data_IF_100741364138
#
_entry.id   IF_100741364138
#
_cell.length_a   1.000
_cell.length_b   1.000
_cell.length_c   1.000
_cell.angle_alpha   90.00
_cell.angle_beta   90.00
_cell.angle_gamma   90.00
#
_symmetry.space_group_name_H-M   'P 1'
#
loop_
_entity.id
_entity.type
_entity.pdbx_description
1 polymer ?
#
# COMPACT_ATOMS: atom_id res chain seq x y z
N UNK A 1 22.32 -20.98 32.41
CA UNK A 1 21.75 -19.74 31.30
C UNK A 1 20.70 -19.97 30.85
N UNK A 2 19.52 -20.03 31.51
CA UNK A 2 18.38 -20.22 30.70
C UNK A 2 16.96 -19.56 30.21
N UNK A 3 17.35 -18.12 30.44
CA UNK A 3 16.58 -16.94 29.67
C UNK A 3 16.06 -16.99 28.68
N UNK A 4 16.35 -17.72 27.40
CA UNK A 4 16.49 -17.69 26.07
C UNK A 4 15.11 -18.62 25.45
N UNK A 5 14.95 -19.58 26.85
CA UNK A 5 13.63 -20.19 25.95
C UNK A 5 12.72 -20.04 26.95
N UNK A 6 12.74 -19.31 27.62
CA UNK A 6 11.08 -18.81 28.48
C UNK A 6 10.88 -17.63 27.82
N UNK A 7 11.63 -16.89 27.02
CA UNK A 7 11.22 -15.46 26.22
C UNK A 7 10.57 -16.21 25.00
N UNK A 8 11.11 -17.43 24.54
CA UNK A 8 10.24 -17.80 22.65
C UNK A 8 9.07 -18.16 23.85
N UNK A 9 8.13 -18.78 24.49
CA UNK A 9 7.51 -19.49 24.80
C UNK A 9 6.66 -18.15 25.39
N UNK A 10 7.18 -17.40 26.25
CA UNK A 10 6.46 -16.33 26.71
C UNK A 10 5.73 -15.15 25.32
N UNK A 11 6.94 -14.84 24.14
CA UNK A 11 6.34 -14.55 22.84
C UNK A 11 5.26 -15.64 22.03
N UNK A 12 5.63 -16.81 22.16
CA UNK A 12 4.90 -17.90 20.97
C UNK A 12 3.00 -17.79 22.01
N UNK A 13 2.96 -17.64 23.47
CA UNK A 13 1.63 -17.32 24.52
C UNK A 13 1.10 -16.46 23.97
N UNK A 14 1.91 -14.90 23.69
CA UNK A 14 1.77 -14.07 22.89
C UNK A 14 0.64 -13.81 21.93
N UNK A 15 1.43 -14.38 20.88
CA UNK A 15 0.40 -14.51 19.98
C UNK A 15 -0.49 -15.50 20.20
N UNK A 16 -0.92 -16.22 20.73
CA UNK A 16 -2.31 -17.03 21.21
C UNK A 16 -3.57 -16.17 21.47
N UNK A 17 -2.36 -15.39 22.35
CA UNK A 17 -3.54 -14.29 23.30
C UNK A 17 -4.02 -12.65 22.24
N UNK A 18 -3.05 -12.60 21.37
CA UNK A 18 -3.72 -11.72 20.37
C UNK A 18 -4.79 -12.22 19.36
N UNK A 19 -5.62 -12.75 19.95
CA UNK A 19 -6.89 -12.88 19.13
C UNK A 19 -8.19 -11.71 19.87
N UNK A 20 -7.74 -10.56 20.50
CA UNK A 20 -7.83 -9.57 21.10
C UNK A 20 -8.04 -8.47 19.92
N UNK A 21 -8.90 -7.93 19.58
CA UNK A 21 -8.84 -6.79 18.63
C UNK A 21 -8.55 -5.40 19.76
N UNK A 22 -7.32 -4.89 19.90
CA UNK A 22 -6.69 -4.09 19.98
C UNK A 22 -6.72 -2.85 18.76
N UNK A 23 -6.77 -1.85 19.15
CA UNK A 23 -6.94 -0.63 17.88
C UNK A 23 -6.02 -0.68 17.05
N UNK A 24 -6.29 -1.60 15.73
CA UNK A 24 -5.52 -2.23 15.07
C UNK A 24 -4.53 -1.90 14.29
N UNK A 25 -3.41 -2.36 14.20
CA UNK A 25 -2.53 -2.35 12.89
C UNK A 25 -3.50 -2.85 11.64
N UNK A 26 -3.68 -2.30 10.65
CA UNK A 26 -4.19 -3.27 9.83
C UNK A 26 -3.35 -4.21 8.90
N UNK A 27 -4.09 -4.83 9.88
CA UNK A 27 -3.94 -6.45 9.17
C UNK A 27 -3.68 -6.97 7.68
N UNK A 28 -2.39 -7.82 7.15
CA UNK A 28 -2.15 -7.59 6.04
C UNK A 28 -3.38 -7.83 5.10
N UNK A 29 -3.44 -7.14 4.25
CA UNK A 29 -4.45 -7.36 2.97
C UNK A 29 -4.37 -8.74 2.24
N UNK A 30 -4.45 -10.03 2.91
CA UNK A 30 -4.48 -11.13 2.49
C UNK A 30 -5.58 -11.24 0.78
N UNK A 31 -4.88 -11.03 -0.30
CA UNK A 31 -5.47 -11.99 -1.32
C UNK A 31 -6.83 -10.96 -2.22
N UNK A 32 -6.82 -9.80 -1.92
CA UNK A 32 -7.26 -8.78 -3.26
C UNK A 32 -6.02 -8.23 -3.99
N UNK A 33 -6.02 -8.65 -4.83
CA UNK A 33 -5.15 -8.32 -6.40
C UNK A 33 -6.10 -6.57 -6.51
N UNK A 34 -4.71 -5.62 -6.60
CA UNK A 34 -5.31 -3.95 -6.79
C UNK A 34 -6.35 -4.49 -7.78
N UNK A 35 -7.38 -3.43 -7.39
CA UNK A 35 -8.99 -3.29 -8.12
C UNK A 35 -8.96 -2.48 -8.74
N UNK A 36 -7.66 -1.73 -9.54
CA UNK A 36 -7.55 -0.35 -9.48
C UNK A 36 -7.56 -0.71 -11.49
N UNK A 37 -9.20 -0.17 -12.04
CA UNK A 37 -9.17 -0.35 -13.72
C UNK A 37 -7.81 0.65 -14.43
N UNK A 38 -7.90 0.66 -15.28
CA UNK A 38 -7.54 1.15 -16.11
C UNK A 38 -8.27 2.60 -16.34
N UNK A 39 -9.54 2.78 -15.99
CA UNK A 39 -10.51 3.70 -16.20
C UNK A 39 -10.65 4.46 -14.86
N UNK A 40 -10.26 3.74 -13.88
CA UNK A 40 -9.85 4.78 -12.39
C UNK A 40 -8.68 5.30 -12.84
N UNK A 41 -7.80 4.86 -13.42
CA UNK A 41 -6.50 5.10 -13.67
C UNK A 41 -6.52 7.00 -14.74
N UNK A 42 -7.16 6.21 -15.56
CA UNK A 42 -7.64 7.70 -16.68
C UNK A 42 -8.53 8.66 -15.56
N UNK A 43 -9.38 8.37 -14.81
CA UNK A 43 -10.03 9.75 -14.26
C UNK A 43 -9.01 10.02 -13.44
N UNK A 44 -7.94 9.63 -12.95
CA UNK A 44 -7.38 10.22 -11.50
C UNK A 44 -5.69 11.03 -12.34
N UNK A 45 -5.59 10.19 -13.56
CA UNK A 45 -4.86 11.48 -14.33
C UNK A 45 -5.49 12.88 -14.59
N UNK A 46 -6.80 12.57 -14.81
CA UNK A 46 -7.90 13.52 -15.34
C UNK A 46 -8.00 14.63 -14.35
N UNK A 47 -7.85 14.21 -12.78
CA UNK A 47 -7.94 14.73 -11.76
C UNK A 47 -6.64 15.48 -11.28
N UNK A 48 -5.36 14.76 -11.64
CA UNK A 48 -4.31 15.77 -11.36
C UNK A 48 -4.18 17.13 -12.24
N UNK A 49 -4.40 16.87 -13.37
CA UNK A 49 -4.02 17.58 -14.98
C UNK A 49 -4.86 18.63 -14.11
N UNK A 50 -6.52 18.84 -14.25
CA UNK A 50 -6.86 19.82 -13.45
C UNK A 50 -6.60 20.08 -12.53
N UNK A 51 -5.75 19.84 -10.94
CA UNK A 51 -5.24 20.46 -10.17
C UNK A 51 -3.80 20.77 -10.16
N UNK A 52 -3.08 20.70 -10.81
CA UNK A 52 -1.38 20.88 -11.32
C UNK A 52 -1.63 22.60 -11.78
N UNK A 53 -0.37 22.93 -10.97
CA UNK A 53 -0.28 24.73 -11.36
C UNK A 53 0.07 24.67 -12.93
N UNK A 54 0.97 23.64 -13.49
CA UNK A 54 1.84 23.78 -14.19
C UNK A 54 1.80 22.21 -15.30
N UNK A 55 2.78 22.21 -16.17
CA UNK A 55 3.17 20.77 -16.38
C UNK A 55 3.95 19.79 -16.07
N UNK A 56 4.84 20.58 -15.32
CA UNK A 56 6.12 20.19 -14.11
C UNK A 56 5.40 19.36 -13.42
N UNK A 57 4.64 20.78 -12.69
CA UNK A 57 3.92 20.10 -11.23
C UNK A 57 3.11 18.99 -11.68
N UNK A 58 2.74 19.01 -12.60
CA UNK A 58 1.59 17.66 -13.31
C UNK A 58 2.39 16.37 -13.30
N UNK A 59 3.33 16.55 -14.31
CA UNK A 59 4.24 15.46 -14.41
C UNK A 59 4.57 14.96 -12.65
N UNK A 60 5.64 15.74 -11.88
CA UNK A 60 6.21 15.71 -11.04
C UNK A 60 4.66 14.67 -9.55
N UNK A 61 3.45 15.28 -9.80
CA UNK A 61 2.46 14.61 -9.32
C UNK A 61 1.77 13.28 -9.52
N UNK A 62 1.57 13.13 -11.14
CA UNK A 62 1.88 11.91 -11.54
C UNK A 62 3.05 10.48 -11.19
N UNK A 63 4.59 11.49 -11.42
CA UNK A 63 4.96 10.27 -11.07
C UNK A 63 5.00 10.05 -9.64
N UNK A 64 4.96 10.82 -8.48
CA UNK A 64 4.73 10.32 -6.93
C UNK A 64 3.65 9.45 -6.88
N UNK A 65 2.27 10.38 -7.46
CA UNK A 65 0.93 8.72 -7.14
C UNK A 65 1.47 7.36 -8.23
N UNK A 66 2.21 7.15 -9.16
CA UNK A 66 2.83 6.24 -9.70
C UNK A 66 1.40 5.89 -10.27
N UNK A 67 0.82 7.16 -11.26
CA UNK A 67 0.06 7.21 -12.15
C UNK A 67 0.83 7.39 -13.70
N UNK A 68 2.07 7.40 -14.12
CA UNK A 68 3.15 7.52 -15.03
C UNK A 68 3.35 5.31 -15.34
N UNK A 69 3.17 5.75 -16.76
CA UNK A 69 3.22 4.30 -17.51
C UNK A 69 4.43 3.76 -17.12
N UNK A 70 5.08 2.42 -16.91
CA UNK A 70 6.27 2.08 -16.99
C UNK A 70 6.73 1.84 -18.28
N UNK A 71 7.85 1.19 -18.40
CA UNK A 71 8.37 0.41 -19.55
C UNK A 71 7.52 -1.04 -20.51
N UNK A 72 6.46 -1.17 -19.61
CA UNK A 72 5.51 -2.28 -19.56
C UNK A 72 4.62 -1.82 -19.92
N UNK A 73 4.06 -0.48 -19.92
CA UNK A 73 3.11 0.49 -20.03
C UNK A 73 1.76 0.31 -19.04
N UNK A 74 2.31 -0.37 -18.06
CA UNK A 74 1.45 -0.40 -16.55
C UNK A 74 1.96 0.67 -15.88
N UNK A 75 0.98 1.14 -15.59
CA UNK A 75 1.27 2.45 -13.99
C UNK A 75 1.41 1.92 -12.95
N UNK A 76 2.26 1.84 -12.16
CA UNK A 76 2.89 1.13 -10.79
C UNK A 76 1.62 1.11 -9.88
N UNK A 77 1.15 1.66 -9.57
CA UNK A 77 -1.04 1.62 -9.07
C UNK A 77 -1.26 0.43 -9.22
N UNK A 78 -1.36 -0.08 -10.41
CA UNK A 78 -2.19 -1.01 -10.94
C UNK A 78 -1.62 -2.50 -10.80
N UNK A 79 -0.07 -2.84 -9.90
CA UNK A 79 0.54 -3.81 -9.98
C UNK A 79 0.42 -4.35 -8.29
#
# INVERSE_FOLDING_TARGET
MSGSLDVRKFLWQQEESVSRPGPAVPAQRSGEPSRISAEQVHRARMAVARGALDAEDCRALLEMLGLVPDAEGVPPVRR
#
